data_IF_596099075265
#
_entry.id   IF_596099075265
#
_cell.length_a   1.000
_cell.length_b   1.000
_cell.length_c   1.000
_cell.angle_alpha   90.00
_cell.angle_beta   90.00
_cell.angle_gamma   90.00
#
_symmetry.space_group_name_H-M   'P 1'
#
loop_
_entity.id
_entity.type
_entity.pdbx_description
1 polymer ?
#
# COMPACT_ATOMS: atom_id res chain seq x y z
N UNK A 1 -50.78 -1.90 -47.43
CA UNK A 1 -49.90 -1.12 -46.54
C UNK A 1 -49.42 -1.35 -45.04
N UNK A 2 -49.66 -2.65 -44.80
CA UNK A 2 -49.21 -3.05 -43.73
C UNK A 2 -47.63 -3.72 -43.15
N UNK A 3 -46.79 -4.11 -44.37
CA UNK A 3 -45.92 -4.98 -44.54
C UNK A 3 -44.38 -3.68 -43.82
N UNK A 4 -44.68 -2.62 -44.09
CA UNK A 4 -43.62 -1.26 -43.67
C UNK A 4 -43.68 -1.02 -42.16
N UNK A 5 -44.26 -1.36 -41.34
CA UNK A 5 -43.99 -0.89 -40.45
C UNK A 5 -43.59 -1.60 -39.08
N UNK A 6 -43.42 -3.08 -39.66
CA UNK A 6 -42.77 -4.36 -38.72
C UNK A 6 -41.41 -4.56 -39.17
N UNK A 7 -40.91 -4.50 -40.13
CA UNK A 7 -39.79 -4.16 -40.47
C UNK A 7 -38.53 -3.02 -40.30
N UNK A 8 -39.58 -1.52 -39.92
CA UNK A 8 -38.34 -0.32 -39.35
C UNK A 8 -38.53 -0.94 -37.49
N UNK A 9 -39.19 -1.53 -36.68
CA UNK A 9 -38.87 -2.01 -35.61
C UNK A 9 -38.47 -3.10 -35.22
N UNK A 10 -38.34 -4.04 -36.74
CA UNK A 10 -37.62 -4.77 -36.21
C UNK A 10 -35.81 -4.42 -36.44
N UNK A 11 -35.60 -3.38 -37.30
CA UNK A 11 -34.26 -3.16 -37.38
C UNK A 11 -34.06 -1.64 -36.36
N UNK A 12 -34.41 -1.21 -35.29
CA UNK A 12 -34.93 -0.50 -34.04
C UNK A 12 -33.87 -1.70 -33.19
N UNK A 13 -34.87 -2.47 -33.08
CA UNK A 13 -34.75 -3.50 -32.08
C UNK A 13 -33.47 -4.24 -32.73
N UNK A 14 -32.98 -4.84 -33.32
CA UNK A 14 -31.76 -5.05 -34.07
C UNK A 14 -30.41 -4.15 -33.72
N UNK A 15 -30.36 -2.76 -34.25
CA UNK A 15 -29.76 -1.64 -33.67
C UNK A 15 -29.56 -1.98 -32.29
N UNK A 16 -30.26 -1.54 -31.01
CA UNK A 16 -30.67 -1.26 -29.89
C UNK A 16 -29.66 -2.53 -29.50
N UNK A 17 -30.19 -4.03 -30.04
CA UNK A 17 -29.39 -4.92 -29.35
C UNK A 17 -28.05 -4.85 -29.66
N UNK A 18 -27.38 -4.68 -30.97
CA UNK A 18 -26.05 -4.55 -31.89
C UNK A 18 -25.24 -3.91 -30.78
N UNK A 19 -26.01 -2.41 -30.42
CA UNK A 19 -25.20 -1.48 -29.45
C UNK A 19 -25.33 -2.16 -27.92
N UNK A 20 -26.08 -2.45 -27.81
CA UNK A 20 -26.00 -3.59 -26.24
C UNK A 20 -24.46 -4.00 -26.34
N UNK A 21 -24.59 -4.95 -26.74
CA UNK A 21 -23.70 -5.84 -27.44
C UNK A 21 -22.59 -5.31 -27.50
N UNK A 22 -22.28 -4.46 -28.81
CA UNK A 22 -21.27 -3.55 -28.44
C UNK A 22 -20.54 -3.02 -27.53
N UNK A 23 -21.45 -2.07 -26.03
CA UNK A 23 -20.89 -1.81 -25.38
C UNK A 23 -20.65 -2.48 -24.24
N UNK A 24 -20.94 -4.10 -24.29
CA UNK A 24 -20.50 -5.04 -23.07
C UNK A 24 -19.49 -5.28 -23.34
N UNK A 25 -19.17 -5.46 -25.13
CA UNK A 25 -17.70 -5.99 -25.68
C UNK A 25 -16.56 -4.79 -25.02
N UNK A 26 -16.83 -3.43 -25.44
CA UNK A 26 -16.01 -2.45 -24.94
C UNK A 26 -16.02 -2.23 -23.67
N UNK A 27 -16.81 -2.58 -22.87
CA UNK A 27 -16.48 -2.55 -20.88
C UNK A 27 -15.96 -3.60 -20.59
N UNK A 28 -16.19 -5.28 -21.20
CA UNK A 28 -15.72 -6.23 -21.02
C UNK A 28 -13.60 -6.18 -21.37
N UNK A 29 -13.36 -5.91 -22.65
CA UNK A 29 -12.28 -5.30 -23.44
C UNK A 29 -11.45 -4.18 -22.32
N UNK A 30 -12.01 -3.62 -22.06
CA UNK A 30 -11.43 -2.35 -21.51
C UNK A 30 -11.18 -2.95 -19.55
N UNK A 31 -11.87 -3.47 -19.34
CA UNK A 31 -11.74 -4.07 -18.22
C UNK A 31 -10.78 -5.22 -18.05
N UNK A 32 -10.24 -5.61 -19.16
CA UNK A 32 -9.02 -6.70 -19.09
C UNK A 32 -8.23 -6.04 -19.61
N UNK A 33 -7.52 -4.75 -20.37
CA UNK A 33 -7.10 -3.99 -20.30
C UNK A 33 -6.12 -3.37 -19.08
N UNK A 34 -7.27 -2.81 -17.89
CA UNK A 34 -7.11 -2.23 -16.70
C UNK A 34 -6.42 -2.63 -16.12
N UNK A 35 -7.12 -4.61 -15.99
CA UNK A 35 -6.72 -5.60 -14.92
C UNK A 35 -5.20 -5.86 -15.42
N UNK A 36 -4.67 -6.09 -16.58
CA UNK A 36 -3.16 -6.30 -16.88
C UNK A 36 -2.71 -4.94 -16.48
N UNK A 37 -2.72 -3.72 -16.93
CA UNK A 37 -2.09 -2.34 -16.14
C UNK A 37 -1.89 -2.62 -14.58
N UNK A 38 -3.16 -3.02 -13.74
CA UNK A 38 -2.97 -2.87 -12.36
C UNK A 38 -1.94 -3.63 -12.08
N UNK A 39 -1.82 -5.16 -12.62
CA UNK A 39 -1.37 -6.38 -12.54
C UNK A 39 0.31 -5.76 -12.57
N UNK A 40 0.83 -5.40 -13.68
CA UNK A 40 1.82 -5.42 -13.94
C UNK A 40 2.68 -3.68 -13.53
N UNK A 41 1.96 -2.78 -13.02
CA UNK A 41 2.32 -1.69 -12.25
C UNK A 41 2.81 -2.70 -10.87
N UNK A 42 2.01 -3.52 -10.18
CA UNK A 42 2.25 -4.36 -8.49
C UNK A 42 2.89 -5.66 -8.77
N UNK A 43 3.75 -6.20 -10.22
CA UNK A 43 4.59 -6.12 -10.27
C UNK A 43 5.90 -5.41 -10.99
N UNK A 44 6.08 -4.37 -10.97
CA UNK A 44 6.70 -3.88 -11.99
C UNK A 44 6.94 -3.90 -13.63
N UNK A 45 6.44 -5.02 -14.34
CA UNK A 45 6.24 -5.45 -14.80
C UNK A 45 6.53 -4.29 -16.42
N UNK A 46 7.39 -4.20 -17.31
CA UNK A 46 6.59 -3.21 -18.41
C UNK A 46 5.80 -3.18 -19.17
N UNK A 47 4.98 -2.09 -19.69
CA UNK A 47 3.96 -1.94 -20.54
C UNK A 47 4.15 -1.86 -22.02
N UNK A 48 5.34 -2.22 -22.85
CA UNK A 48 5.69 -1.76 -23.95
C UNK A 48 4.67 -2.75 -25.09
N UNK A 49 4.51 -4.16 -24.44
CA UNK A 49 3.77 -4.48 -25.87
C UNK A 49 1.72 -4.63 -25.19
N UNK A 50 1.66 -3.44 -24.35
CA UNK A 50 0.25 -3.26 -24.09
C UNK A 50 -0.40 -2.03 -25.37
N UNK A 51 -1.53 -2.12 -25.99
CA UNK A 51 -1.74 -0.86 -26.90
C UNK A 51 -1.64 0.34 -26.39
N UNK A 52 -0.87 1.42 -27.03
CA UNK A 52 -0.85 2.50 -26.43
C UNK A 52 -1.63 3.71 -27.33
N UNK A 53 -1.99 3.33 -28.40
CA UNK A 53 -3.31 4.07 -28.78
C UNK A 53 -4.82 3.26 -29.11
N UNK A 54 -6.09 4.11 -29.41
CA UNK A 54 -6.92 3.62 -29.53
C UNK A 54 -7.22 2.65 -30.45
N UNK A 55 -6.44 2.80 -31.41
CA UNK A 55 -5.97 2.34 -33.25
C UNK A 55 -5.76 0.49 -32.79
N UNK A 56 -5.15 0.46 -31.61
CA UNK A 56 -3.88 -0.81 -31.49
C UNK A 56 -4.81 -1.75 -31.14
N UNK A 57 -5.59 -0.79 -29.38
CA UNK A 57 -6.79 -1.56 -28.64
C UNK A 57 -7.75 -2.42 -29.20
N UNK A 58 -8.10 -1.72 -30.41
CA UNK A 58 -9.25 -2.54 -31.19
C UNK A 58 -9.28 -3.32 -32.58
N UNK A 59 -8.16 -3.00 -33.09
CA UNK A 59 -7.14 -3.57 -34.15
C UNK A 59 -6.74 -5.46 -33.41
N UNK A 60 -5.75 -5.38 -32.39
CA UNK A 60 -4.56 -5.79 -31.92
C UNK A 60 -5.24 -6.72 -30.81
N UNK A 61 -5.67 -8.36 -31.02
CA UNK A 61 -5.36 -9.19 -29.81
C UNK A 61 -4.33 -9.76 -29.45
N UNK A 62 -3.59 -9.27 -29.15
CA UNK A 62 -1.41 -9.53 -28.94
C UNK A 62 -1.55 -9.83 -27.44
N UNK A 63 -2.62 -8.51 -26.99
CA UNK A 63 -2.32 -8.32 -25.44
C UNK A 63 -3.22 -8.77 -24.89
N UNK A 64 -3.95 -9.70 -25.26
CA UNK A 64 -5.33 -10.06 -24.43
C UNK A 64 -4.89 -11.52 -23.81
N UNK A 65 -4.66 -12.07 -22.83
CA UNK A 65 -4.49 -13.50 -22.30
C UNK A 65 -5.02 -14.33 -23.06
N UNK A 66 -4.41 -15.43 -23.11
CA UNK A 66 -4.76 -16.73 -23.83
C UNK A 66 -6.38 -17.18 -23.05
N UNK A 67 -6.51 -16.67 -21.86
CA UNK A 67 -7.16 -17.64 -21.05
C UNK A 67 -8.57 -16.80 -21.00
N UNK A 68 -8.64 -15.66 -21.59
CA UNK A 68 -9.59 -14.88 -22.18
C UNK A 68 -10.81 -14.88 -22.99
N UNK A 69 -12.11 -15.05 -23.04
CA UNK A 69 -12.84 -15.25 -24.07
C UNK A 69 -12.77 -13.79 -25.08
N UNK A 70 -11.62 -13.80 -25.83
CA UNK A 70 -11.41 -12.50 -27.08
C UNK A 70 -12.61 -12.26 -27.84
N UNK A 71 -13.27 -13.64 -28.76
CA UNK A 71 -14.29 -12.97 -29.43
C UNK A 71 -15.85 -12.17 -28.39
N UNK A 72 -16.13 -12.49 -27.44
CA UNK A 72 -17.08 -12.12 -26.49
C UNK A 72 -16.46 -10.36 -26.18
N UNK A 73 -15.27 -10.18 -26.34
CA UNK A 73 -14.40 -8.88 -26.28
C UNK A 73 -14.34 -8.29 -27.51
N UNK A 74 -14.29 -8.57 -28.25
CA UNK A 74 -14.11 -8.18 -29.82
C UNK A 74 -15.05 -6.59 -30.34
N UNK A 75 -14.07 -5.68 -30.23
CA UNK A 75 -15.32 -4.31 -30.64
C UNK A 75 -14.53 -3.60 -32.19
N UNK A 76 -15.40 -2.80 -32.88
CA UNK A 76 -15.12 -2.11 -33.77
C UNK A 76 -14.79 -0.85 -33.72
N UNK A 77 -14.25 -0.26 -34.49
CA UNK A 77 -13.96 1.67 -34.85
C UNK A 77 -15.86 2.37 -34.28
N UNK A 78 -16.13 1.28 -35.05
CA UNK A 78 -17.58 2.16 -35.12
C UNK A 78 -18.41 2.27 -33.40
N UNK A 79 -18.27 1.39 -32.69
CA UNK A 79 -18.49 1.22 -31.58
C UNK A 79 -17.88 2.06 -30.58
N UNK A 80 -16.51 1.99 -30.48
CA UNK A 80 -16.22 2.92 -29.77
C UNK A 80 -16.12 3.93 -29.92
N UNK A 81 -16.41 4.85 -31.08
CA UNK A 81 -16.52 6.48 -31.47
C UNK A 81 -18.15 6.77 -31.89
N UNK A 82 -19.00 5.64 -31.12
CA UNK A 82 -20.64 6.09 -31.63
C UNK A 82 -21.20 7.32 -30.20
N UNK A 83 -21.59 7.81 -30.88
CA UNK A 83 -22.17 9.33 -30.39
C UNK A 83 -23.41 8.86 -29.37
N UNK A 84 -23.04 8.15 -28.39
CA UNK A 84 -23.73 7.48 -27.23
C UNK A 84 -22.89 7.77 -25.85
N UNK A 85 -23.95 8.75 -24.68
CA UNK A 85 -23.04 8.91 -23.80
C UNK A 85 -22.28 7.71 -22.81
N UNK A 86 -22.68 6.30 -22.83
CA UNK A 86 -22.10 5.29 -22.35
C UNK A 86 -20.45 5.54 -22.94
N UNK A 87 -20.50 5.48 -24.46
CA UNK A 87 -19.34 5.09 -25.66
C UNK A 87 -18.72 6.17 -24.98
N UNK A 88 -18.89 7.61 -24.91
CA UNK A 88 -18.25 8.41 -24.90
C UNK A 88 -17.55 8.38 -23.37
N UNK A 89 -18.27 8.02 -22.34
CA UNK A 89 -17.48 7.36 -21.05
C UNK A 89 -16.19 6.46 -21.05
N UNK A 90 -16.70 5.29 -21.79
CA UNK A 90 -15.73 4.45 -22.03
C UNK A 90 -14.39 4.84 -22.84
N UNK A 91 -14.88 5.58 -23.86
CA UNK A 91 -13.31 6.30 -24.16
C UNK A 91 -12.72 7.17 -23.90
N UNK A 92 -13.28 7.58 -22.88
CA UNK A 92 -12.54 8.86 -21.72
C UNK A 92 -11.39 7.73 -21.06
N UNK A 93 -11.56 6.98 -20.78
CA UNK A 93 -11.72 6.29 -19.29
C UNK A 93 -10.48 5.06 -20.40
N UNK A 94 -10.80 4.83 -21.30
CA UNK A 94 -9.67 4.33 -22.29
C UNK A 94 -8.65 5.45 -22.73
N UNK A 95 -8.84 6.50 -22.95
CA UNK A 95 -7.55 7.35 -23.24
C UNK A 95 -6.82 7.77 -21.71
N UNK A 96 -7.46 7.55 -20.44
CA UNK A 96 -6.97 7.67 -19.50
C UNK A 96 -5.70 6.95 -19.26
N UNK A 97 -6.27 5.26 -19.16
CA UNK A 97 -5.51 4.16 -19.13
C UNK A 97 -4.57 4.30 -19.78
N UNK A 98 -4.70 4.25 -21.64
CA UNK A 98 -3.89 4.60 -22.40
C UNK A 98 -2.28 5.44 -22.22
N UNK A 99 -2.93 6.58 -21.52
CA UNK A 99 -1.47 7.82 -21.30
C UNK A 99 -1.13 7.10 -19.93
N UNK A 100 -1.40 6.59 -19.04
CA UNK A 100 -0.98 5.76 -17.58
C UNK A 100 -0.05 4.55 -18.82
N UNK A 101 -0.24 3.79 -19.53
CA UNK A 101 0.64 2.94 -20.06
C UNK A 101 1.96 3.84 -20.95
N UNK A 102 1.43 4.94 -21.49
CA UNK A 102 2.63 5.55 -22.48
C UNK A 102 3.47 6.23 -21.63
N UNK A 103 2.79 6.34 -20.55
CA UNK A 103 3.99 7.64 -19.30
C UNK A 103 3.44 7.13 -18.02
N UNK A 104 3.69 5.64 -17.66
CA UNK A 104 3.28 4.96 -16.22
C UNK A 104 4.18 5.83 -15.66
N UNK A 105 3.91 6.51 -14.39
CA UNK A 105 4.02 7.00 -13.51
C UNK A 105 5.55 6.28 -13.37
N UNK A 106 6.83 6.96 -12.59
CA UNK A 106 7.89 6.10 -12.82
C UNK A 106 7.98 5.16 -11.51
N UNK A 107 6.71 4.65 -10.98
CA UNK A 107 6.51 3.49 -10.05
C UNK A 107 7.63 2.77 -9.44
N UNK A 108 8.63 2.54 -10.19
CA UNK A 108 9.72 1.83 -9.99
C UNK A 108 10.66 2.96 -8.69
N UNK A 109 10.80 3.82 -9.80
CA UNK A 109 12.14 5.22 -9.01
C UNK A 109 11.36 5.29 -7.32
N UNK A 110 9.91 4.93 -7.32
CA UNK A 110 9.26 5.98 -6.36
C UNK A 110 9.53 4.63 -4.80
N UNK A 111 9.35 3.32 -5.78
CA UNK A 111 9.39 2.01 -4.64
C UNK A 111 10.98 1.99 -4.18
N UNK A 112 11.80 2.30 -5.27
CA UNK A 112 13.43 2.11 -4.77
C UNK A 112 13.86 3.21 -4.25
N UNK A 113 13.12 4.27 -4.19
CA UNK A 113 13.53 5.24 -2.71
C UNK A 113 12.54 4.84 -2.04
N UNK A 114 11.37 4.34 -1.93
CA UNK A 114 10.90 4.14 -0.71
C UNK A 114 11.54 2.97 0.29
N UNK A 115 12.31 1.93 -0.49
CA UNK A 115 12.82 1.03 -0.12
C UNK A 115 14.07 1.23 0.81
N UNK A 116 15.14 2.09 0.04
CA UNK A 116 15.75 2.58 1.00
C UNK A 116 15.81 3.61 1.68
N UNK A 117 14.84 4.01 2.10
CA UNK A 117 14.69 5.08 3.25
C UNK A 117 13.80 4.05 4.33
N UNK A 118 13.34 3.05 3.99
CA UNK A 118 12.99 2.11 4.89
C UNK A 118 14.13 0.90 5.49
N UNK A 119 14.75 1.09 4.48
CA UNK A 119 16.78 0.67 5.04
C UNK A 119 17.26 1.24 6.47
N UNK A 120 16.94 2.53 5.65
CA UNK A 120 17.79 3.76 6.60
C UNK A 120 16.75 3.80 8.10
N UNK A 121 15.56 3.60 7.90
CA UNK A 121 14.78 3.88 9.03
C UNK A 121 14.79 2.26 10.09
N UNK A 122 15.24 1.32 9.17
CA UNK A 122 15.57 0.05 9.97
C UNK A 122 16.59 0.12 10.72
N UNK A 123 18.22 0.87 10.30
CA UNK A 123 19.23 0.77 10.88
C UNK A 123 19.23 1.97 11.89
N UNK A 124 18.53 2.78 11.77
CA UNK A 124 18.33 4.00 12.86
C UNK A 124 17.44 2.85 14.38
N UNK A 125 16.35 2.49 13.70
CA UNK A 125 15.67 1.72 15.51
C UNK A 125 16.72 1.05 15.50
N UNK A 126 17.11 -0.04 14.70
CA UNK A 126 18.43 -1.36 15.66
C UNK A 126 19.11 -0.25 16.48
N UNK A 127 19.89 1.08 15.83
CA UNK A 127 21.24 1.39 16.65
C UNK A 127 20.38 2.32 18.42
N UNK A 128 18.87 3.08 17.79
CA UNK A 128 18.31 3.37 19.14
C UNK A 128 18.14 2.10 19.79
N UNK A 129 17.86 1.22 19.44
CA UNK A 129 17.72 0.10 20.82
C UNK A 129 19.07 -0.70 21.36
N UNK A 130 19.67 -0.69 20.68
CA UNK A 130 21.33 -0.73 21.17
C UNK A 130 21.76 0.11 22.25
N UNK A 131 21.54 1.79 21.64
CA UNK A 131 21.95 2.55 22.56
C UNK A 131 20.55 2.91 23.83
N UNK A 132 19.77 2.21 24.11
CA UNK A 132 18.93 2.37 24.91
C UNK A 132 18.69 1.00 25.83
N UNK A 133 19.69 -0.13 25.37
CA UNK A 133 19.83 -0.93 26.07
C UNK A 133 21.69 -0.76 26.97
N UNK A 134 22.28 -0.04 26.32
CA UNK A 134 23.31 0.51 27.03
C UNK A 134 22.81 1.56 28.13
N UNK A 135 21.75 2.45 27.90
CA UNK A 135 21.73 3.48 28.74
C UNK A 135 20.79 2.18 30.13
N UNK A 136 20.04 1.53 29.58
CA UNK A 136 19.61 0.48 30.49
C UNK A 136 20.55 -0.15 31.74
N UNK A 137 21.52 -0.64 31.36
CA UNK A 137 22.77 -1.36 31.85
C UNK A 137 23.24 0.00 32.54
N UNK A 138 23.79 1.08 32.12
CA UNK A 138 24.16 1.98 33.14
C UNK A 138 23.27 2.12 34.17
N UNK A 139 22.00 1.91 33.93
CA UNK A 139 20.97 2.86 35.14
C UNK A 139 21.04 1.46 35.49
N UNK A 140 20.90 0.26 35.84
CA UNK A 140 20.79 -0.89 36.54
C UNK A 140 22.17 -0.72 37.69
N UNK A 141 23.63 -0.61 37.06
CA UNK A 141 24.92 -0.40 37.91
C UNK A 141 24.88 0.36 38.69
N UNK A 142 24.05 1.73 38.24
CA UNK A 142 23.89 2.72 39.12
C UNK A 142 22.59 2.55 40.26
N UNK A 143 21.67 1.78 40.27
CA UNK A 143 20.71 1.30 40.71
C UNK A 143 21.20 0.40 41.97
N UNK A 144 22.26 -0.32 41.65
CA UNK A 144 22.87 -2.03 42.16
C UNK A 144 23.98 -1.13 43.25
N UNK A 145 24.79 0.30 42.85
CA UNK A 145 25.57 0.86 43.51
C UNK A 145 24.81 1.53 44.82
N UNK A 146 23.63 2.26 44.14
CA UNK A 146 23.22 3.33 45.57
C UNK A 146 22.59 2.34 46.43
N UNK A 147 22.13 1.04 45.95
CA UNK A 147 21.47 -0.03 46.94
C UNK A 147 22.67 -0.44 48.19
N UNK A 148 23.53 -1.01 47.71
CA UNK A 148 24.82 -1.40 48.15
C UNK A 148 25.27 -0.33 49.20
N UNK A 149 25.42 1.53 48.77
CA UNK A 149 25.61 2.23 49.75
C UNK A 149 24.37 2.48 50.98
N UNK A 150 23.06 2.11 50.15
CA UNK A 150 21.95 2.32 51.42
C UNK A 150 22.17 1.12 52.21
N UNK A 151 22.52 0.29 52.16
CA UNK A 151 22.62 -1.05 52.56
C UNK A 151 23.61 -0.85 53.70
N UNK A 152 24.93 -0.73 53.45
CA UNK A 152 25.98 0.26 54.16
C UNK A 152 25.48 1.22 55.70
N UNK A 153 25.07 1.63 55.01
CA UNK A 153 24.11 3.13 55.66
C UNK A 153 23.68 3.08 56.49
N UNK A 154 22.45 2.43 56.23
CA UNK A 154 21.47 1.38 57.67
C UNK A 154 22.20 0.67 58.55
N UNK A 155 23.37 -0.51 58.14
CA UNK A 155 23.93 -1.20 59.39
C UNK A 155 25.11 -0.21 59.86
N UNK A 156 25.24 0.64 59.28
CA UNK A 156 26.25 1.58 60.12
C UNK A 156 24.80 2.43 61.69
N UNK A 157 24.17 3.02 60.43
CA UNK A 157 23.49 4.26 61.70
C UNK A 157 22.49 2.64 62.50
N UNK A 158 22.24 1.18 62.25
CA UNK A 158 22.05 0.52 63.44
C UNK A 158 22.92 0.26 64.33
N UNK A 159 24.43 0.07 64.05
CA UNK A 159 25.76 0.36 64.80
C UNK A 159 25.97 1.43 65.98
N UNK A 160 25.88 2.23 65.75
CA UNK A 160 25.67 3.77 65.97
C UNK A 160 24.77 3.76 67.01
N UNK A 161 23.54 3.21 66.92
CA UNK A 161 22.42 3.01 67.43
C UNK A 161 22.58 2.20 68.75
N UNK A 162 23.01 0.87 68.96
CA UNK A 162 23.11 0.18 69.40
C UNK A 162 24.34 0.79 69.99
N UNK A 163 25.85 1.33 70.01
CA UNK A 163 26.55 1.84 70.42
C UNK A 163 25.98 2.83 71.22
N UNK A 164 25.32 3.88 71.24
CA UNK A 164 24.60 5.13 71.77
C UNK A 164 23.90 4.54 73.25
N UNK A 165 23.20 3.29 72.42
CA UNK A 165 22.16 2.74 73.69
C UNK A 165 23.19 2.08 74.68
N UNK A 166 23.96 1.40 74.85
CA UNK A 166 25.11 0.81 75.35
C UNK A 166 26.01 1.82 75.98
N UNK A 167 26.50 2.72 75.44
CA UNK A 167 27.15 4.11 76.68
C UNK A 167 26.15 4.92 76.91
N UNK A 168 24.67 4.70 77.34
CA UNK A 168 24.19 5.63 77.58
C UNK A 168 23.22 4.89 79.56
N UNK A 169 24.22 3.73 79.25
CA UNK A 169 23.87 2.71 80.59
C UNK A 169 24.73 3.03 81.54
N UNK A 170 26.32 3.03 80.86
CA UNK A 170 27.00 3.19 81.56
C UNK A 170 27.47 4.58 82.36
N UNK A 171 26.85 6.11 82.06
CA UNK A 171 26.82 7.68 82.89
C UNK A 171 25.63 7.46 83.72
N UNK A 172 25.82 7.07 85.27
CA UNK A 172 24.86 7.76 86.29
C UNK A 172 25.71 9.04 86.57
N UNK A 173 24.46 10.13 85.96
CA UNK A 173 23.98 11.31 86.13
C UNK A 173 24.48 11.11 88.04
N UNK A 174 25.45 11.96 88.59
CA UNK A 174 26.13 12.43 89.99
C UNK A 174 24.17 13.20 90.39
N UNK A 175 23.51 12.34 91.53
CA UNK A 175 22.31 12.88 92.01
C UNK A 175 23.18 14.14 92.81
N UNK A 176 22.96 15.72 92.45
CA UNK A 176 22.75 16.23 93.09
C UNK A 176 21.97 16.25 94.56
#
# INVERSE_FOLDING_TARGET
MAQNKNSLKNLSKQSAQSHTKGIKAFTARLNCLNKIVIDRKANFIPMGDLPSAIKAFYEEDTWIPESEDKESMKVTKNVIYAKHEQNEVLLKDLKLLLEDIKSPRSTKKVFDEQELEIKKLENQVKNLAAENLRIEIKYKNIIDRLKAELQISETNKNRYKQLLENNSEVIPFPKR
#
